data_IF_332688698866
#
_entry.id   IF_332688698866
#
_cell.length_a   1.000
_cell.length_b   1.000
_cell.length_c   1.000
_cell.angle_alpha   90.00
_cell.angle_beta   90.00
_cell.angle_gamma   90.00
#
_symmetry.space_group_name_H-M   'P 1'
#
loop_
_entity.id
_entity.type
_entity.pdbx_description
1 polymer ?
#
# COMPACT_ATOMS: atom_id res chain seq x y z
N UNK A 1 -8.05 -34.88 21.43
CA UNK A 1 -6.91 -33.85 21.79
C UNK A 1 -6.47 -33.26 20.17
N UNK A 2 -7.52 -32.62 19.57
CA UNK A 2 -7.16 -31.81 18.30
C UNK A 2 -6.18 -30.24 18.11
N UNK A 3 -5.48 -30.28 17.59
CA UNK A 3 -4.64 -29.07 17.78
C UNK A 3 -4.98 -27.89 16.87
N UNK A 4 -4.58 -26.69 17.73
CA UNK A 4 -5.28 -25.58 17.44
C UNK A 4 -4.51 -25.08 15.53
N UNK A 5 -5.35 -25.39 14.74
CA UNK A 5 -5.17 -24.76 13.34
C UNK A 5 -4.24 -23.44 13.87
N UNK A 6 -3.23 -23.03 13.13
CA UNK A 6 -2.64 -21.84 12.98
C UNK A 6 -3.22 -21.19 11.95
N UNK A 7 -4.33 -20.58 11.69
CA UNK A 7 -4.66 -19.75 11.19
C UNK A 7 -4.04 -18.26 10.66
N UNK A 8 -2.77 -18.82 9.67
CA UNK A 8 -2.19 -17.49 9.73
C UNK A 8 -2.75 -16.47 8.47
N UNK A 9 -4.07 -15.83 8.83
CA UNK A 9 -4.64 -14.74 7.89
C UNK A 9 -3.44 -14.05 9.12
N UNK A 10 -3.14 -12.49 8.29
CA UNK A 10 -2.82 -11.52 8.95
C UNK A 10 -3.46 -10.94 10.45
N UNK A 11 -2.86 -11.85 11.47
CA UNK A 11 -4.07 -11.58 12.73
C UNK A 11 -4.59 -10.00 12.58
N UNK A 12 -6.06 -10.13 13.00
CA UNK A 12 -6.93 -8.92 12.75
C UNK A 12 -6.38 -7.95 13.44
N UNK A 13 -5.87 -8.22 14.55
CA UNK A 13 -5.37 -7.48 15.40
C UNK A 13 -4.25 -6.23 14.82
N UNK A 14 -3.35 -6.64 13.98
CA UNK A 14 -2.09 -6.08 13.51
C UNK A 14 -2.95 -4.64 12.29
N UNK A 15 -3.46 -5.34 11.74
CA UNK A 15 -4.54 -4.20 10.99
C UNK A 15 -5.02 -2.95 11.96
N UNK A 16 -5.81 -3.27 13.26
CA UNK A 16 -6.22 -2.32 14.20
C UNK A 16 -4.76 -1.64 14.89
N UNK A 17 -3.62 -2.30 14.97
CA UNK A 17 -2.43 -1.55 15.66
C UNK A 17 -1.21 -0.72 14.71
N UNK A 18 -1.43 -0.55 13.52
CA UNK A 18 -0.25 -0.56 12.54
C UNK A 18 -0.98 -0.09 11.42
N UNK A 19 -0.98 1.55 10.74
CA UNK A 19 -0.80 1.90 9.79
C UNK A 19 -0.25 0.51 8.61
N UNK A 20 0.65 0.57 8.18
CA UNK A 20 1.28 -0.77 7.98
C UNK A 20 0.48 -1.94 7.31
N UNK A 21 0.09 -2.06 8.65
CA UNK A 21 -0.86 -3.65 8.55
C UNK A 21 -1.97 -3.52 7.78
N UNK A 22 -3.00 -2.41 7.96
CA UNK A 22 -3.81 -1.58 7.67
C UNK A 22 -3.42 -1.49 5.97
N UNK A 23 -2.54 -0.60 5.68
CA UNK A 23 -1.94 -0.34 4.19
C UNK A 23 -1.56 -2.00 3.28
N UNK A 24 -1.30 -3.06 3.79
CA UNK A 24 -1.33 -4.16 3.51
C UNK A 24 -2.31 -5.10 2.94
N UNK A 25 -3.41 -4.79 3.87
CA UNK A 25 -4.49 -5.25 4.00
C UNK A 25 -5.44 -4.91 2.85
N UNK A 26 -5.33 -3.66 2.96
CA UNK A 26 -5.78 -2.42 1.55
C UNK A 26 -5.71 -2.80 0.24
N UNK A 27 -3.65 -3.23 -0.09
CA UNK A 27 -3.62 -3.58 -1.12
C UNK A 27 -4.11 -4.84 -1.40
N UNK A 28 -4.03 -5.93 -0.40
CA UNK A 28 -4.49 -7.35 -0.87
C UNK A 28 -5.92 -7.54 -1.03
N UNK A 29 -6.78 -6.92 -0.54
CA UNK A 29 -8.31 -6.54 -0.82
C UNK A 29 -8.36 -6.04 -2.16
N UNK A 30 -7.53 -5.17 -2.49
CA UNK A 30 -7.56 -4.20 -3.80
C UNK A 30 -6.98 -4.96 -5.04
N UNK A 31 -6.02 -5.80 -5.17
CA UNK A 31 -5.57 -6.80 -5.69
C UNK A 31 -6.65 -8.05 -6.06
N UNK A 32 -7.19 -8.38 -5.08
CA UNK A 32 -8.23 -9.64 -4.73
C UNK A 32 -9.62 -9.06 -6.39
N UNK A 33 -10.11 -8.01 -5.49
CA UNK A 33 -11.14 -7.33 -6.42
C UNK A 33 -10.65 -6.84 -7.82
N UNK A 34 -9.29 -6.31 -7.86
CA UNK A 34 -9.11 -5.31 -9.14
C UNK A 34 -8.11 -5.96 -10.26
N UNK A 35 -7.48 -6.57 -9.75
CA UNK A 35 -6.09 -6.69 -10.62
C UNK A 35 -6.15 -7.71 -12.12
N UNK A 36 -6.99 -8.23 -12.55
CA UNK A 36 -7.77 -8.41 -13.93
C UNK A 36 -8.01 -7.06 -14.74
N UNK A 37 -9.02 -6.13 -13.98
CA UNK A 37 -9.94 -5.20 -14.68
C UNK A 37 -8.96 -3.82 -14.40
N UNK A 38 -8.29 -3.03 -13.21
CA UNK A 38 -7.65 -2.24 -13.06
C UNK A 38 -6.66 -2.21 -12.63
N UNK A 39 -5.39 -2.98 -13.49
CA UNK A 39 -4.56 -3.00 -13.19
C UNK A 39 -3.38 -1.67 -13.16
N UNK A 40 -3.52 -0.81 -14.02
CA UNK A 40 -3.20 0.40 -13.93
C UNK A 40 -3.41 1.08 -12.46
N UNK A 41 -4.73 1.28 -11.55
CA UNK A 41 -4.77 1.59 -10.28
C UNK A 41 -4.07 0.69 -9.62
N UNK A 42 -4.09 -0.71 -9.60
CA UNK A 42 -3.27 -1.46 -8.81
C UNK A 42 -2.21 -1.14 -8.79
N UNK A 43 -1.16 -0.86 -9.77
CA UNK A 43 0.21 -0.43 -10.30
C UNK A 43 0.63 0.62 -9.42
N UNK A 44 -0.30 1.46 -9.67
CA UNK A 44 -0.19 3.01 -9.71
C UNK A 44 -0.37 3.12 -7.56
N UNK A 45 -1.28 2.64 -7.05
CA UNK A 45 -1.52 1.54 -5.64
C UNK A 45 -0.44 1.68 -4.73
N UNK A 46 0.47 0.48 -5.58
CA UNK A 46 1.87 -0.53 -4.94
C UNK A 46 2.85 0.23 -4.91
N UNK A 47 2.95 1.04 -6.30
CA UNK A 47 4.05 2.33 -6.04
C UNK A 47 3.94 3.81 -5.05
N UNK A 48 2.11 3.81 -4.92
CA UNK A 48 2.36 5.13 -3.80
C UNK A 48 3.08 4.56 -2.88
N UNK A 49 2.40 2.98 -2.51
CA UNK A 49 2.54 2.47 -0.87
C UNK A 49 4.12 2.58 -0.57
N UNK A 50 4.56 2.23 -1.52
CA UNK A 50 5.95 1.56 -1.53
C UNK A 50 6.97 3.02 -1.13
N UNK A 51 6.52 4.12 -1.07
CA UNK A 51 6.70 5.18 -0.07
C UNK A 51 7.22 5.67 1.05
N UNK A 52 7.59 4.27 2.11
CA UNK A 52 7.92 4.51 3.08
C UNK A 52 9.38 4.80 3.28
N UNK A 53 10.10 3.81 1.50
CA UNK A 53 11.42 3.80 1.14
C UNK A 53 11.90 4.92 -0.11
N UNK A 54 11.03 5.77 0.32
CA UNK A 54 10.82 7.02 -1.23
C UNK A 54 10.90 8.51 -0.38
N UNK A 55 11.06 8.50 1.09
CA UNK A 55 11.24 9.50 1.85
C UNK A 55 13.07 9.73 2.28
N UNK A 56 13.11 8.39 2.18
CA UNK A 56 15.06 8.17 2.39
C UNK A 56 15.70 8.21 1.06
N UNK A 57 15.36 8.55 -0.36
CA UNK A 57 15.74 8.56 -1.16
C UNK A 57 15.55 10.31 -1.85
N UNK A 58 14.29 11.22 -0.65
CA UNK A 58 14.51 12.51 -1.28
C UNK A 58 15.54 13.06 -0.32
N UNK A 59 15.95 12.04 1.25
CA UNK A 59 17.06 13.61 1.87
C UNK A 59 18.33 12.93 1.44
N UNK A 60 18.53 11.80 0.92
CA UNK A 60 20.08 11.61 -0.15
C UNK A 60 19.88 12.11 -1.59
N UNK A 61 18.85 13.23 -1.72
CA UNK A 61 18.79 14.00 -3.34
C UNK A 61 19.15 15.12 -2.67
N UNK A 62 19.71 15.74 -1.64
CA UNK A 62 19.90 17.08 -1.17
C UNK A 62 21.18 16.85 -0.82
N UNK A 63 21.89 15.91 -1.31
CA UNK A 63 23.44 16.35 -1.20
C UNK A 63 24.44 16.68 -2.05
N UNK A 64 25.18 17.53 -1.97
CA UNK A 64 25.52 18.23 -3.44
C UNK A 64 26.52 17.34 -4.05
N UNK A 65 26.21 16.35 -4.76
CA UNK A 65 27.27 15.48 -5.45
C UNK A 65 26.41 15.63 -6.70
N UNK A 66 26.06 16.59 -7.98
CA UNK A 66 26.91 16.06 -9.20
C UNK A 66 25.72 14.87 -10.32
N UNK A 67 25.67 13.74 -9.87
CA UNK A 67 25.15 12.90 -10.26
C UNK A 67 23.56 13.10 -10.66
N UNK A 68 23.02 13.47 -11.81
CA UNK A 68 21.31 13.87 -12.69
C UNK A 68 20.65 12.73 -12.86
N UNK A 69 19.86 13.38 -11.92
CA UNK A 69 18.55 12.26 -12.53
C UNK A 69 18.30 10.45 -12.03
N UNK A 70 18.19 9.63 -11.23
CA UNK A 70 17.32 8.56 -11.25
C UNK A 70 15.84 9.19 -11.86
N UNK A 71 15.53 9.28 -13.16
CA UNK A 71 14.54 9.51 -14.55
C UNK A 71 13.18 8.92 -13.65
N UNK A 72 12.44 9.60 -13.24
CA UNK A 72 11.36 9.08 -12.88
C UNK A 72 10.72 7.45 -12.87
N UNK A 73 10.93 7.16 -13.72
CA UNK A 73 10.96 5.91 -14.48
C UNK A 73 11.77 4.73 -13.34
N UNK A 74 12.88 4.64 -12.94
CA UNK A 74 14.10 3.93 -12.53
C UNK A 74 13.51 4.05 -11.18
N UNK A 75 13.13 5.57 -10.83
CA UNK A 75 12.83 5.43 -9.21
C UNK A 75 11.44 4.51 -9.14
N UNK A 76 10.48 4.46 -9.83
CA UNK A 76 9.05 3.77 -9.64
C UNK A 76 9.39 2.13 -10.01
N UNK A 77 10.40 1.74 -10.58
CA UNK A 77 10.78 0.47 -11.15
C UNK A 77 11.72 -0.18 -9.86
N UNK A 78 12.03 0.41 -9.37
CA UNK A 78 13.07 0.11 -7.89
C UNK A 78 11.28 0.35 -6.57
N UNK A 79 10.53 1.42 -6.50
CA UNK A 79 9.42 1.02 -5.85
C UNK A 79 8.40 0.15 -6.06
N UNK A 80 8.45 -0.57 -7.50
CA UNK A 80 7.74 -1.66 -7.89
C UNK A 80 8.42 -2.91 -7.59
N UNK A 81 9.50 -3.09 -7.38
CA UNK A 81 10.44 -4.12 -7.31
C UNK A 81 10.35 -4.32 -5.98
N UNK A 82 10.75 -2.99 -5.17
CA UNK A 82 10.45 -3.60 -3.26
C UNK A 82 9.14 -3.38 -2.99
N UNK A 83 8.00 -2.47 -3.36
CA UNK A 83 6.72 -2.84 -3.18
C UNK A 83 6.35 -4.58 -3.77
N UNK A 84 6.83 -5.19 -4.57
CA UNK A 84 6.79 -6.20 -4.64
C UNK A 84 7.46 -7.66 -3.87
N UNK A 85 8.52 -7.08 -3.73
CA UNK A 85 9.12 -7.62 -2.29
C UNK A 85 8.17 -7.67 -0.99
N UNK A 86 7.89 -6.52 -0.44
CA UNK A 86 6.94 -6.14 0.57
C UNK A 86 5.75 -7.11 0.53
N UNK A 87 5.09 -7.21 -0.83
CA UNK A 87 3.95 -7.81 -1.19
C UNK A 87 4.35 -9.51 -0.66
N UNK A 88 5.55 -9.80 -1.43
CA UNK A 88 5.87 -10.68 -1.24
C UNK A 88 6.92 -11.62 -0.32
N UNK A 89 7.16 -10.69 0.64
CA UNK A 89 7.66 -10.93 2.32
C UNK A 89 6.95 -11.80 3.20
N UNK A 90 5.59 -12.21 2.79
CA UNK A 90 4.78 -13.45 3.91
C UNK A 90 4.04 -14.59 3.13
N UNK A 91 3.28 -14.89 3.97
CA UNK A 91 1.96 -15.96 3.25
C UNK A 91 1.54 -15.22 2.15
N UNK A 92 1.31 -13.95 2.23
CA UNK A 92 0.63 -13.07 1.26
C UNK A 92 1.76 -12.78 0.04
N UNK A 93 2.84 -13.17 -0.09
CA UNK A 93 3.32 -12.95 -0.59
C UNK A 93 3.44 -14.20 -1.58
N UNK A 94 3.04 -15.21 -1.61
CA UNK A 94 2.64 -16.38 -2.30
C UNK A 94 1.83 -16.14 -3.28
N UNK A 95 0.76 -15.13 -3.32
CA UNK A 95 -0.13 -14.60 -4.37
C UNK A 95 0.38 -14.39 -5.55
N UNK A 96 1.32 -13.20 -5.64
CA UNK A 96 2.20 -12.72 -6.77
C UNK A 96 3.20 -13.36 -7.29
N UNK A 97 2.90 -14.68 -7.56
CA UNK A 97 3.11 -15.41 -8.51
C UNK A 97 4.39 -14.47 -8.93
N UNK A 98 5.84 -15.08 -9.81
CA UNK A 98 6.76 -13.97 -10.40
C UNK A 98 6.20 -13.79 -11.43
N UNK A 99 5.39 -14.65 -11.95
CA UNK A 99 4.69 -14.47 -13.22
C UNK A 99 3.90 -12.98 -13.54
N UNK A 100 3.14 -12.82 -12.23
CA UNK A 100 2.37 -11.88 -12.42
C UNK A 100 3.64 -10.38 -11.93
N UNK A 101 4.43 -10.83 -11.65
CA UNK A 101 5.49 -9.27 -11.09
C UNK A 101 6.21 -9.29 -13.34
N UNK A 102 6.31 -10.02 -13.83
CA UNK A 102 6.64 -9.95 -15.44
C UNK A 102 5.89 -9.08 -16.04
N UNK A 103 4.14 -9.62 -15.60
CA UNK A 103 2.94 -8.84 -16.54
C UNK A 103 2.64 -7.37 -16.16
N UNK A 104 3.23 -7.30 -14.68
CA UNK A 104 3.10 -6.24 -14.19
C UNK A 104 4.48 -4.56 -14.49
N UNK A 105 5.30 -5.09 -15.05
CA UNK A 105 6.16 -4.43 -15.50
C UNK A 105 6.20 -4.27 -16.54
N UNK A 106 5.49 -4.96 -17.69
CA UNK A 106 4.96 -4.63 -18.96
C UNK A 106 4.54 -3.88 -19.09
N UNK A 107 2.85 -3.74 -18.10
CA UNK A 107 1.57 -3.07 -18.36
C UNK A 107 2.38 -1.41 -18.06
N UNK A 108 3.47 -1.61 -17.21
CA UNK A 108 3.93 -0.41 -16.80
C UNK A 108 4.71 0.69 -17.12
N UNK A 109 5.52 -0.32 -17.96
CA UNK A 109 5.86 0.68 -19.45
C UNK A 109 5.11 1.24 -20.21
N UNK A 110 4.15 0.09 -20.53
CA UNK A 110 3.42 0.74 -21.63
C UNK A 110 2.44 1.73 -20.84
N UNK A 111 2.48 2.10 -19.75
CA UNK A 111 1.26 2.60 -19.45
C UNK A 111 1.80 3.79 -18.40
N UNK A 112 3.21 4.15 -18.70
CA UNK A 112 4.02 4.83 -17.75
C UNK A 112 3.56 6.22 -17.31
N UNK A 113 2.91 7.20 -18.21
CA UNK A 113 2.05 8.59 -18.35
C UNK A 113 1.27 8.57 -17.14
N UNK A 114 0.42 7.85 -17.49
CA UNK A 114 -1.18 7.17 -16.54
C UNK A 114 -0.62 6.98 -15.30
N UNK A 115 0.05 6.49 -15.30
CA UNK A 115 0.09 5.48 -14.09
C UNK A 115 0.98 5.99 -12.98
N UNK A 116 2.09 7.30 -13.30
CA UNK A 116 2.79 7.80 -12.61
C UNK A 116 2.03 9.32 -12.89
N UNK A 117 1.13 9.53 -13.32
CA UNK A 117 -0.66 10.79 -12.29
C UNK A 117 -1.13 10.00 -11.58
N UNK A 118 -1.71 8.86 -11.67
CA UNK A 118 -2.01 8.12 -10.53
C UNK A 118 -1.58 7.87 -9.13
N UNK A 119 -0.02 8.19 -9.31
CA UNK A 119 0.76 7.76 -8.54
C UNK A 119 0.70 9.19 -7.00
N UNK A 120 0.31 10.30 -8.27
CA UNK A 120 1.12 11.48 -7.40
C UNK A 120 -0.32 11.47 -6.78
N UNK A 121 -1.40 11.07 -7.66
CA UNK A 121 -3.22 11.25 -6.58
C UNK A 121 -3.08 10.25 -5.30
N UNK A 122 -2.84 8.93 -5.38
CA UNK A 122 -2.42 8.05 -4.37
C UNK A 122 -1.97 8.46 -3.41
N UNK A 123 -0.51 9.05 -3.41
CA UNK A 123 0.10 9.17 -2.56
C UNK A 123 -0.51 10.41 -0.94
N UNK A 124 -1.60 10.78 -2.16
CA UNK A 124 -2.28 12.23 -1.27
C UNK A 124 -3.55 11.21 -0.54
N UNK A 125 -4.18 10.73 -0.92
CA UNK A 125 -5.19 9.58 -0.32
C UNK A 125 -4.57 8.43 0.66
N UNK A 126 -3.81 8.40 0.79
CA UNK A 126 -2.38 6.98 1.55
C UNK A 126 -2.39 8.68 3.05
N UNK A 127 -2.24 10.05 2.62
CA UNK A 127 -1.32 10.40 3.74
C UNK A 127 -2.82 10.79 4.44
N UNK A 128 -3.69 11.23 3.90
CA UNK A 128 -4.90 11.42 4.41
C UNK A 128 -5.51 10.79 5.34
N UNK A 129 -5.90 9.35 4.66
CA UNK A 129 -6.19 8.09 5.19
C UNK A 129 -4.98 7.79 6.46
N UNK A 130 -3.88 7.78 5.84
CA UNK A 130 -3.09 7.84 7.59
C UNK A 130 -3.58 8.97 8.84
N UNK A 131 -4.22 10.20 8.62
CA UNK A 131 -3.75 10.84 9.33
C UNK A 131 -5.59 10.40 10.15
N UNK A 132 -6.58 10.37 9.12
CA UNK A 132 -7.89 9.47 9.98
C UNK A 132 -7.66 8.63 10.82
N UNK A 133 -6.41 7.43 10.44
CA UNK A 133 -5.96 6.31 10.98
C UNK A 133 -5.60 6.88 12.68
N UNK A 134 -4.95 7.75 12.60
CA UNK A 134 -3.86 8.26 13.87
C UNK A 134 -5.57 8.57 14.48
N UNK A 135 -5.45 9.53 13.71
CA UNK A 135 -7.07 10.33 14.54
C UNK A 135 -7.69 9.09 15.77
N UNK A 136 -8.03 8.39 14.85
CA UNK A 136 -9.20 7.08 15.42
C UNK A 136 -8.46 6.41 16.88
N UNK A 137 -7.32 6.22 16.42
CA UNK A 137 -6.61 5.43 17.20
C UNK A 137 -5.74 6.58 18.81
N UNK A 138 -5.74 7.72 18.27
CA UNK A 138 -5.72 9.18 19.44
C UNK A 138 -6.96 9.20 20.20
N UNK A 139 -8.31 9.11 19.76
CA UNK A 139 -9.73 8.72 20.05
C UNK A 139 -9.88 7.81 21.03
N UNK A 140 -9.31 6.46 20.66
CA UNK A 140 -9.36 5.56 21.44
C UNK A 140 -8.25 5.35 22.76
N UNK A 141 -6.74 5.97 22.31
CA UNK A 141 -6.10 6.45 23.78
C UNK A 141 -6.88 7.33 24.78
N UNK A 142 -7.53 7.99 24.22
CA UNK A 142 -7.86 9.10 24.79
C UNK A 142 -9.38 8.70 25.69
N UNK A 143 -9.60 7.29 25.31
CA UNK A 143 -10.81 6.60 26.02
C UNK A 143 -11.81 7.21 25.32
N UNK A 144 -12.55 8.13 23.89
CA UNK A 144 -13.05 8.57 23.62
C UNK A 144 -13.95 7.62 22.76
N UNK A 145 -13.75 6.12 22.50
CA UNK A 145 -13.94 5.36 21.55
C UNK A 145 -13.50 3.57 22.62
N UNK A 146 -14.38 3.14 22.27
CA UNK A 146 -14.33 1.52 22.84
C UNK A 146 -13.84 0.54 21.76
N UNK A 147 -12.84 -0.43 22.00
CA UNK A 147 -12.24 -0.88 20.99
C UNK A 147 -12.54 -1.99 19.54
N UNK A 148 -14.37 -1.81 19.86
CA UNK A 148 -15.17 -2.25 19.16
C UNK A 148 -15.30 -1.12 18.26
N UNK A 149 -16.00 -0.12 18.88
CA UNK A 149 -16.05 1.69 18.10
C UNK A 149 -14.72 1.65 17.00
N UNK A 150 -13.67 1.43 17.96
CA UNK A 150 -12.02 1.89 16.76
C UNK A 150 -12.32 0.87 15.68
N UNK A 151 -12.66 -0.39 15.81
CA UNK A 151 -12.73 -1.37 14.86
C UNK A 151 -13.45 -1.38 13.87
N UNK A 152 -14.39 -0.58 14.18
CA UNK A 152 -16.25 -0.58 12.97
C UNK A 152 -15.47 0.58 12.39
N UNK A 153 -14.41 2.10 13.19
CA UNK A 153 -14.33 2.92 12.21
C UNK A 153 -12.77 2.87 11.20
N UNK A 154 -12.25 2.06 11.61
CA UNK A 154 -10.84 1.28 10.93
C UNK A 154 -11.35 0.67 9.95
N UNK A 155 -12.46 -0.78 9.98
CA UNK A 155 -13.27 -0.88 8.53
C UNK A 155 -13.97 0.13 7.74
N UNK A 156 -14.40 0.68 8.20
CA UNK A 156 -15.20 2.04 7.53
C UNK A 156 -14.11 2.74 6.70
N UNK A 157 -12.76 2.96 7.39
CA UNK A 157 -11.84 3.59 6.81
C UNK A 157 -11.09 2.64 5.59
N UNK A 158 -11.11 1.55 6.00
CA UNK A 158 -10.54 0.69 4.92
C UNK A 158 -11.21 0.84 3.45
N UNK A 159 -12.84 0.58 4.02
CA UNK A 159 -13.67 0.95 2.27
C UNK A 159 -13.64 1.99 1.74
N UNK A 160 -13.58 3.26 2.64
CA UNK A 160 -13.36 4.39 2.41
C UNK A 160 -12.05 4.58 1.03
N UNK A 161 -10.91 4.23 1.97
CA UNK A 161 -10.08 4.13 1.36
C UNK A 161 -9.74 3.37 0.07
N UNK A 162 -10.04 2.00 -0.22
CA UNK A 162 -10.52 1.57 -1.49
C UNK A 162 -11.12 2.49 -2.46
N UNK A 163 -12.28 2.56 -2.22
CA UNK A 163 -13.39 3.54 -2.67
C UNK A 163 -12.55 5.01 -3.64
N UNK A 164 -11.71 5.63 -2.76
CA UNK A 164 -10.91 6.73 -2.91
C UNK A 164 -9.82 6.26 -3.89
N UNK A 165 -9.41 4.82 -3.79
CA UNK A 165 -8.51 4.96 -5.11
C UNK A 165 -9.49 4.46 -6.36
N UNK A 166 -10.59 4.32 -6.13
CA UNK A 166 -11.28 3.66 -7.57
C UNK A 166 -12.15 4.97 -7.82
N UNK A 167 -12.07 5.88 -7.73
CA UNK A 167 -12.51 6.80 -8.25
C UNK A 167 -11.39 8.34 -8.61
N UNK A 168 -10.02 7.87 -7.81
CA UNK A 168 -8.44 9.52 -8.06
C UNK A 168 -8.41 8.63 -9.72
#
# INVERSE_FOLDING_TARGET
MAEPSKDTGVSSQGLYNAFDAFLKQAIREYYDRSWTTRKGNFIALLIASGSTSFALAKDSVVDGSGTKKVALGAGLMIALRIGLKYALGGPLGLVLSVAAGASMIAYFVRNQKDIVKRVGLYKTVIADTAKKYDEVHAGWRDGKYQVSDRNLMIDGLMKQFIASIDEA
#
